data_IF_494994308221
#
_entry.id   IF_494994308221
#
_cell.length_a   1.000
_cell.length_b   1.000
_cell.length_c   1.000
_cell.angle_alpha   90.00
_cell.angle_beta   90.00
_cell.angle_gamma   90.00
#
_symmetry.space_group_name_H-M   'P 1'
#
loop_
_entity.id
_entity.type
_entity.pdbx_description
1 polymer ?
#
# COMPACT_ATOMS: atom_id res chain seq x y z
N UNK A 1 -6.44 5.46 22.09
CA UNK A 1 -6.75 4.14 21.47
C UNK A 1 -5.66 4.82 20.11
N UNK A 2 -5.22 4.12 19.88
CA UNK A 2 -4.75 4.65 18.08
C UNK A 2 -5.93 5.37 17.51
N UNK A 3 -5.49 6.06 16.95
CA UNK A 3 -6.11 6.79 15.84
C UNK A 3 -6.12 5.59 14.41
N UNK A 4 -6.94 5.13 14.07
CA UNK A 4 -6.99 3.73 13.11
C UNK A 4 -7.10 5.00 11.33
N UNK A 5 -6.94 6.27 11.98
CA UNK A 5 -6.88 7.16 10.80
C UNK A 5 -5.47 8.25 10.75
N UNK A 6 -4.93 8.32 9.27
CA UNK A 6 -4.35 9.41 9.22
C UNK A 6 -4.42 10.65 8.32
N UNK A 7 -4.20 12.05 9.14
CA UNK A 7 -4.74 13.25 8.76
C UNK A 7 -3.72 13.50 7.09
N UNK A 8 -4.02 13.37 5.70
CA UNK A 8 -3.43 13.69 4.41
C UNK A 8 -3.17 15.45 4.91
N UNK A 9 -2.34 15.88 4.19
CA UNK A 9 -2.67 17.47 3.45
C UNK A 9 -3.49 17.91 3.25
N UNK A 10 -4.19 17.52 2.83
CA UNK A 10 -5.39 17.97 1.67
C UNK A 10 -6.74 17.89 2.70
N UNK A 11 -6.07 17.44 3.98
CA UNK A 11 -7.43 17.36 5.18
C UNK A 11 -8.24 16.94 5.19
N UNK A 12 -8.03 15.58 4.19
CA UNK A 12 -8.69 14.37 4.63
C UNK A 12 -8.31 13.18 5.66
N UNK A 13 -9.12 12.60 6.22
CA UNK A 13 -8.70 11.42 7.02
C UNK A 13 -8.98 10.00 5.98
N UNK A 14 -7.55 9.97 6.22
CA UNK A 14 -7.81 7.96 5.04
C UNK A 14 -7.58 7.08 6.24
N UNK A 15 -8.31 5.78 6.60
CA UNK A 15 -7.66 4.66 7.57
C UNK A 15 -6.71 3.92 7.05
N UNK A 16 -5.81 4.06 7.78
CA UNK A 16 -4.25 3.37 8.22
C UNK A 16 -4.16 1.78 7.64
N UNK A 17 -4.75 1.08 7.49
CA UNK A 17 -5.40 -0.28 7.10
C UNK A 17 -5.87 -0.37 5.93
N UNK A 18 -5.46 -0.47 4.71
CA UNK A 18 -6.20 -0.88 3.50
C UNK A 18 -6.28 -2.45 2.95
N UNK A 19 -7.17 -2.88 2.38
CA UNK A 19 -6.87 -3.93 0.99
C UNK A 19 -6.73 -3.48 -0.59
N UNK A 20 -5.44 -4.00 -0.43
CA UNK A 20 -5.28 -4.25 -2.15
C UNK A 20 -6.08 -5.17 -2.66
N UNK A 21 -5.96 -4.79 -3.35
CA UNK A 21 -6.71 -5.56 -4.59
C UNK A 21 -6.29 -6.09 -6.07
N UNK A 22 -4.70 -6.45 -5.95
CA UNK A 22 -3.80 -6.66 -6.81
C UNK A 22 -3.84 -8.30 -7.00
N UNK A 23 -4.32 -9.06 -8.24
CA UNK A 23 -4.53 -10.59 -8.00
C UNK A 23 -4.74 -10.87 -9.03
N UNK A 24 -4.15 -11.80 -9.54
CA UNK A 24 -4.38 -12.68 -11.06
C UNK A 24 -4.58 -14.45 -10.14
N UNK A 25 -5.31 -14.96 -11.59
CA UNK A 25 -5.99 -14.21 -12.35
C UNK A 25 -7.28 -13.31 -11.77
N UNK A 26 -7.15 -12.39 -12.48
CA UNK A 26 -8.36 -11.38 -12.45
C UNK A 26 -9.96 -11.79 -12.25
N UNK A 27 -10.14 -12.48 -11.03
CA UNK A 27 -11.48 -13.22 -10.44
C UNK A 27 -12.41 -11.96 -10.23
N UNK A 28 -13.65 -11.81 -11.08
CA UNK A 28 -14.25 -10.97 -10.18
C UNK A 28 -15.00 -10.96 -9.08
N UNK A 29 -15.61 -12.48 -9.13
CA UNK A 29 -16.81 -12.72 -7.98
C UNK A 29 -15.61 -12.84 -6.41
N UNK A 30 -14.59 -14.11 -6.88
CA UNK A 30 -13.61 -13.23 -5.49
C UNK A 30 -13.19 -12.46 -4.91
N UNK A 31 -13.19 -11.32 -5.92
CA UNK A 31 -12.77 -10.06 -5.47
C UNK A 31 -13.77 -9.39 -5.06
N UNK A 32 -15.14 -9.03 -5.35
CA UNK A 32 -16.35 -9.09 -4.89
C UNK A 32 -16.67 -9.39 -3.93
N UNK A 33 -16.49 -10.98 -3.35
CA UNK A 33 -16.30 -11.66 -2.20
C UNK A 33 -15.60 -11.38 -0.96
N UNK A 34 -14.37 -11.31 -1.29
CA UNK A 34 -13.35 -10.51 -0.46
C UNK A 34 -13.23 -8.97 -0.36
N UNK A 35 -14.38 -8.15 -0.62
CA UNK A 35 -14.73 -6.94 -0.67
C UNK A 35 -15.47 -7.18 0.72
N UNK A 36 -16.84 -7.78 0.59
CA UNK A 36 -17.89 -8.11 1.51
C UNK A 36 -17.53 -8.37 2.65
N UNK A 37 -16.31 -9.40 2.73
CA UNK A 37 -15.70 -10.20 3.63
C UNK A 37 -14.83 -8.77 4.35
N UNK A 38 -14.22 -8.02 3.81
CA UNK A 38 -13.12 -6.72 4.63
C UNK A 38 -13.89 -5.88 5.21
N UNK A 39 -15.57 -5.49 4.13
CA UNK A 39 -16.73 -4.25 5.11
C UNK A 39 -16.95 -5.09 6.52
N UNK A 40 -17.35 -6.37 6.22
CA UNK A 40 -17.74 -6.65 7.80
C UNK A 40 -16.68 -7.18 8.47
N UNK A 41 -15.41 -7.18 8.65
CA UNK A 41 -14.41 -6.84 9.31
C UNK A 41 -13.90 -6.16 10.22
N UNK A 42 -14.69 -4.81 9.59
CA UNK A 42 -14.16 -3.24 9.30
C UNK A 42 -13.45 -2.53 8.62
N UNK A 43 -12.59 -2.74 7.39
CA UNK A 43 -12.19 -2.39 6.61
C UNK A 43 -13.28 -1.04 6.10
N UNK A 44 -12.20 0.11 5.55
CA UNK A 44 -12.71 1.41 4.93
C UNK A 44 -12.26 1.73 4.27
N UNK A 45 -11.13 1.14 3.55
CA UNK A 45 -10.01 1.83 2.55
C UNK A 45 -9.78 0.38 1.80
N UNK A 46 -9.68 0.41 0.12
CA UNK A 46 -10.26 -0.05 -0.75
C UNK A 46 -8.79 0.36 -1.61
N UNK A 47 -7.78 -0.49 -1.86
CA UNK A 47 -6.82 0.03 -3.12
C UNK A 47 -6.90 -1.12 -4.47
N UNK A 48 -7.12 -0.17 -5.30
CA UNK A 48 -7.14 -0.78 -6.85
C UNK A 48 -6.46 0.54 -7.71
N UNK A 49 -6.43 -0.48 -8.53
CA UNK A 49 -6.21 0.37 -10.01
C UNK A 49 -6.79 -0.02 -11.37
N UNK A 50 -6.40 0.49 -12.32
CA UNK A 50 -6.87 0.52 -13.81
C UNK A 50 -6.23 -1.30 -13.90
N UNK A 51 -4.82 -1.02 -14.35
CA UNK A 51 -4.33 -2.17 -14.33
C UNK A 51 -4.43 -3.53 -14.10
N UNK A 52 -5.24 -3.14 -12.48
CA UNK A 52 -5.50 -4.69 -11.56
C UNK A 52 -6.49 -5.44 -12.56
N UNK A 53 -7.16 -4.26 -13.20
CA UNK A 53 -8.67 -4.80 -13.88
C UNK A 53 -9.88 -5.49 -12.89
N UNK A 54 -9.43 -4.90 -12.12
CA UNK A 54 -10.29 -5.09 -10.37
C UNK A 54 -11.24 -3.88 -10.48
N UNK A 55 -10.98 -3.02 -10.92
CA UNK A 55 -12.27 -1.64 -10.63
C UNK A 55 -13.57 -2.09 -10.57
N UNK A 56 -13.80 -2.62 -11.39
CA UNK A 56 -15.43 -3.04 -11.86
C UNK A 56 -15.77 -4.10 -10.41
N UNK A 57 -15.30 -4.76 -10.13
CA UNK A 57 -15.82 -5.68 -9.61
C UNK A 57 -15.46 -5.03 -7.80
N UNK A 58 -14.75 -4.08 -7.40
CA UNK A 58 -14.69 -3.35 -6.23
C UNK A 58 -15.93 -2.22 -6.38
N UNK A 59 -16.28 -1.69 -7.31
CA UNK A 59 -17.29 -0.33 -7.65
C UNK A 59 -18.29 -1.52 -7.65
N UNK A 60 -18.89 -2.61 -7.93
CA UNK A 60 -20.18 -3.13 -7.87
C UNK A 60 -20.22 -3.68 -6.08
N UNK A 61 -19.24 -4.31 -5.45
CA UNK A 61 -19.54 -4.56 -4.39
C UNK A 61 -19.53 -3.84 -3.42
N UNK A 62 -18.74 -2.27 -3.18
CA UNK A 62 -18.84 -0.98 -2.56
C UNK A 62 -20.40 -0.58 -2.87
N UNK A 63 -20.64 -0.61 -3.76
CA UNK A 63 -22.36 0.08 -4.73
C UNK A 63 -23.11 -1.14 -4.01
N UNK A 64 -23.16 -2.35 -3.69
CA UNK A 64 -24.23 -3.14 -3.24
C UNK A 64 -24.04 -2.82 -1.86
N UNK A 65 -22.94 -2.67 -1.04
CA UNK A 65 -23.03 -2.29 0.40
C UNK A 65 -23.33 -0.85 0.64
N UNK A 66 -23.22 0.14 -0.09
CA UNK A 66 -24.00 1.26 0.15
C UNK A 66 -25.83 1.43 -0.09
N UNK A 67 -26.09 0.77 -1.31
CA UNK A 67 -27.15 0.83 -1.43
C UNK A 67 -28.33 -0.55 -0.35
N UNK A 68 -27.05 -1.75 0.10
CA UNK A 68 -28.00 -2.32 1.80
C UNK A 68 -27.62 -1.72 3.30
N UNK A 69 -27.25 -0.39 2.72
CA UNK A 69 -26.67 0.23 4.06
C UNK A 69 -25.72 -0.46 5.00
N UNK A 70 -24.79 -1.53 4.26
CA UNK A 70 -23.72 -2.06 5.02
C UNK A 70 -22.34 -0.82 5.65
N UNK A 71 -22.63 0.38 4.58
CA UNK A 71 -21.62 1.22 4.88
C UNK A 71 -22.10 2.31 3.96
N UNK A 72 -21.58 3.85 4.91
CA UNK A 72 -21.90 5.11 3.87
C UNK A 72 -21.12 5.56 2.94
N UNK A 73 -21.14 6.14 1.62
CA UNK A 73 -20.37 6.22 1.26
C UNK A 73 -19.08 7.22 1.31
N UNK A 74 -19.16 7.82 2.31
CA UNK A 74 -18.16 8.67 3.50
C UNK A 74 -17.45 8.07 4.07
N UNK A 75 -17.74 6.82 4.87
CA UNK A 75 -17.25 6.31 5.38
C UNK A 75 -16.00 5.54 4.67
N UNK A 76 -16.10 5.11 3.33
CA UNK A 76 -15.05 4.22 2.89
C UNK A 76 -14.08 5.43 2.08
N UNK A 77 -13.08 5.39 2.08
CA UNK A 77 -11.73 5.42 1.05
C UNK A 77 -11.67 4.82 0.14
N UNK A 78 -11.31 5.17 -1.29
CA UNK A 78 -10.89 4.40 -1.99
C UNK A 78 -9.89 4.82 -2.73
N UNK A 79 -8.42 4.00 -3.51
CA UNK A 79 -7.53 4.64 -3.54
C UNK A 79 -7.42 3.98 -5.63
N UNK A 80 -7.37 4.43 -6.77
CA UNK A 80 -7.23 4.25 -7.59
C UNK A 80 -6.04 4.82 -8.17
N UNK A 81 -5.38 4.39 -9.38
CA UNK A 81 -4.00 4.79 -9.68
C UNK A 81 -4.26 4.83 -11.49
N UNK A 82 -3.67 6.20 -11.92
CA UNK A 82 -3.26 6.17 -13.22
C UNK A 82 -2.51 5.61 -14.04
N UNK A 83 -2.38 4.47 -14.90
CA UNK A 83 -1.44 3.96 -15.50
C UNK A 83 -0.74 4.85 -16.65
N UNK A 84 0.66 3.94 -16.61
CA UNK A 84 1.60 4.53 -17.96
C UNK A 84 1.48 5.22 -19.31
N UNK A 85 0.47 4.16 -19.71
CA UNK A 85 -0.39 4.52 -21.25
C UNK A 85 -1.11 5.60 -21.33
N UNK A 86 -1.48 5.70 -19.85
CA UNK A 86 -2.31 7.12 -20.15
C UNK A 86 -1.99 8.45 -19.66
N UNK A 87 -0.86 8.52 -19.26
CA UNK A 87 -0.31 9.91 -19.41
C UNK A 87 -0.47 10.47 -20.23
N UNK A 88 -0.44 10.72 -21.89
CA UNK A 88 -0.78 11.25 -22.91
C UNK A 88 -2.24 11.97 -22.43
N UNK A 89 -3.41 11.90 -21.73
CA UNK A 89 -4.56 12.30 -21.40
C UNK A 89 -4.82 11.68 -20.10
N UNK A 90 -4.22 12.57 -19.38
CA UNK A 90 -4.46 11.94 -17.65
C UNK A 90 -5.82 12.45 -17.81
N UNK A 91 -6.24 13.96 -18.06
CA UNK A 91 -7.37 14.23 -17.99
C UNK A 91 -8.55 13.41 -17.60
N UNK A 92 -8.45 12.81 -18.94
CA UNK A 92 -9.81 11.62 -19.68
C UNK A 92 -9.68 10.13 -18.44
N UNK A 93 -8.50 9.88 -18.55
CA UNK A 93 -8.21 8.57 -17.46
C UNK A 93 -8.21 8.86 -16.40
N UNK A 94 -8.27 10.11 -15.80
CA UNK A 94 -8.33 10.12 -14.19
C UNK A 94 -9.79 10.85 -14.12
N UNK A 95 -10.86 11.44 -14.97
CA UNK A 95 -12.06 11.27 -14.90
C UNK A 95 -12.83 10.40 -15.30
N UNK A 96 -11.96 8.96 -15.50
CA UNK A 96 -12.48 8.16 -15.72
C UNK A 96 -12.10 7.06 -14.02
N UNK A 97 -10.96 7.45 -13.85
CA UNK A 97 -10.58 7.29 -12.38
C UNK A 97 -10.38 7.73 -10.90
N UNK A 98 -10.72 8.87 -11.25
CA UNK A 98 -10.72 10.10 -9.97
C UNK A 98 -12.07 10.79 -10.00
N UNK A 99 -12.50 10.62 -8.86
CA UNK A 99 -13.26 11.27 -7.64
C UNK A 99 -11.77 11.72 -6.68
N UNK A 100 -10.44 11.47 -6.66
CA UNK A 100 -9.67 12.33 -6.48
C UNK A 100 -8.04 11.14 -6.54
N UNK A 101 -7.14 12.26 -6.56
CA UNK A 101 -5.36 11.30 -7.17
C UNK A 101 -4.74 11.62 -6.01
N UNK A 102 -3.64 10.65 -5.74
CA UNK A 102 -1.91 10.41 -5.38
C UNK A 102 -1.03 9.85 -6.44
N UNK A 103 0.08 9.46 -5.86
CA UNK A 103 0.83 8.98 -6.66
C UNK A 103 1.56 7.95 -6.40
N UNK A 104 2.17 7.19 -6.79
CA UNK A 104 2.64 5.80 -6.56
C UNK A 104 4.08 5.08 -6.87
N UNK A 105 4.64 4.63 -6.33
CA UNK A 105 6.17 4.25 -6.84
C UNK A 105 7.12 5.36 -7.24
N UNK A 106 7.21 6.97 -6.94
CA UNK A 106 8.14 7.21 -6.66
C UNK A 106 9.29 7.38 -5.60
N UNK A 107 10.33 7.67 -6.26
CA UNK A 107 11.31 7.74 -5.58
C UNK A 107 11.84 9.70 -4.78
N UNK A 108 12.67 9.62 -3.85
CA UNK A 108 12.54 10.87 -3.23
C UNK A 108 12.73 12.20 -4.25
N UNK A 109 13.65 11.74 -5.53
CA UNK A 109 14.11 12.66 -6.53
C UNK A 109 12.89 12.90 -7.29
N UNK A 110 12.05 11.79 -7.68
CA UNK A 110 11.46 12.15 -8.57
C UNK A 110 10.14 13.09 -7.73
N UNK A 111 9.44 12.87 -6.69
CA UNK A 111 8.70 13.59 -6.02
C UNK A 111 9.50 14.91 -5.74
N UNK A 112 10.68 15.58 -6.08
CA UNK A 112 11.35 16.39 -5.72
C UNK A 112 10.87 17.16 -7.19
N UNK A 113 11.09 16.77 -8.31
CA UNK A 113 10.76 16.88 -9.47
C UNK A 113 9.44 17.70 -9.88
N UNK A 114 8.20 16.62 -9.15
CA UNK A 114 7.11 16.95 -9.28
C UNK A 114 6.67 18.09 -8.16
N UNK A 115 7.53 18.12 -6.93
CA UNK A 115 7.01 19.40 -6.03
C UNK A 115 7.30 20.92 -7.01
N UNK A 116 8.20 20.87 -7.35
CA UNK A 116 9.02 21.78 -8.02
C UNK A 116 8.23 22.72 -9.01
N UNK A 117 7.10 21.83 -9.81
CA UNK A 117 6.51 22.50 -10.77
C UNK A 117 4.88 22.22 -10.57
N UNK A 118 4.52 21.21 -9.25
CA UNK A 118 3.02 21.38 -9.04
C UNK A 118 2.25 22.43 -8.06
N UNK A 119 1.66 22.91 -8.63
CA UNK A 119 0.46 24.17 -7.69
C UNK A 119 -0.34 23.24 -5.99
N UNK A 120 -0.04 21.92 -6.03
CA UNK A 120 -0.63 21.11 -5.02
C UNK A 120 0.39 20.41 -4.86
N UNK A 121 0.60 20.06 -3.74
CA UNK A 121 1.68 18.90 -3.29
C UNK A 121 0.84 17.37 -3.36
N UNK A 122 1.54 16.24 -3.48
CA UNK A 122 0.97 15.40 -3.65
C UNK A 122 0.56 14.48 -2.41
N UNK A 123 -1.01 14.29 -2.30
CA UNK A 123 -1.44 14.04 -0.48
C UNK A 123 -0.33 12.71 -0.45
N UNK A 124 -0.54 11.50 -1.19
CA UNK A 124 0.06 10.29 -0.86
C UNK A 124 1.19 10.13 -1.97
N UNK A 125 2.03 9.26 -1.13
CA UNK A 125 3.55 8.57 -2.38
C UNK A 125 3.52 7.03 -1.32
N UNK A 126 2.70 6.48 -2.55
CA UNK A 126 2.32 4.68 -2.55
C UNK A 126 3.57 4.11 -3.35
N UNK A 127 4.24 3.27 -1.81
CA UNK A 127 5.63 2.69 -2.02
C UNK A 127 6.11 1.49 -1.40
N UNK A 128 6.35 0.40 -2.09
CA UNK A 128 6.74 -0.71 -1.52
C UNK A 128 7.22 -0.70 -0.14
N UNK A 129 7.13 -1.35 0.51
CA UNK A 129 7.61 -0.49 2.59
C UNK A 129 6.87 -1.91 3.35
N UNK A 130 8.39 -2.80 3.81
CA UNK A 130 8.26 -3.96 4.57
C UNK A 130 9.33 -3.40 5.50
N UNK A 131 9.47 -4.39 6.62
CA UNK A 131 10.80 -4.77 7.51
C UNK A 131 11.96 -4.69 7.24
N UNK A 132 11.97 -5.31 5.88
CA UNK A 132 13.03 -5.50 5.13
C UNK A 132 13.87 -4.24 3.62
N UNK A 133 12.01 -3.90 3.75
CA UNK A 133 13.22 -2.46 2.85
C UNK A 133 12.03 -1.05 3.55
N UNK A 134 12.46 -0.68 4.22
CA UNK A 134 12.35 -0.06 5.17
C UNK A 134 11.82 1.67 4.84
N UNK A 135 12.59 2.34 3.38
CA UNK A 135 11.93 3.66 2.93
C UNK A 135 12.86 4.58 3.84
N UNK A 136 13.87 4.75 4.39
CA UNK A 136 13.91 5.47 5.81
C UNK A 136 14.46 6.99 4.85
N UNK A 137 14.82 7.00 4.20
CA UNK A 137 15.33 8.35 3.77
C UNK A 137 14.01 8.51 2.50
N UNK A 138 12.75 8.02 1.74
CA UNK A 138 12.14 8.60 1.07
C UNK A 138 11.35 9.02 2.45
N UNK A 139 10.37 8.13 3.58
CA UNK A 139 9.73 8.83 4.42
C UNK A 139 10.16 10.25 4.91
N UNK A 140 11.40 10.19 5.42
CA UNK A 140 11.87 11.20 5.99
C UNK A 140 11.83 12.75 5.14
N UNK A 141 11.96 12.26 3.54
CA UNK A 141 11.52 13.31 2.63
C UNK A 141 10.54 13.80 2.12
N UNK A 142 9.39 12.60 2.57
CA UNK A 142 8.11 12.97 2.27
C UNK A 142 7.90 13.43 3.85
N UNK A 143 7.68 12.94 4.66
CA UNK A 143 7.66 14.07 6.21
C UNK A 143 8.06 15.68 5.81
N UNK A 144 9.12 15.91 5.12
CA UNK A 144 9.10 17.41 4.96
C UNK A 144 8.43 18.08 4.22
N UNK A 145 7.37 17.71 3.25
CA UNK A 145 6.80 18.02 2.57
C UNK A 145 5.42 17.65 3.24
N UNK A 146 4.90 17.31 4.06
CA UNK A 146 3.75 16.48 4.55
C UNK A 146 3.22 15.57 3.37
N UNK A 147 3.87 14.99 2.96
CA UNK A 147 3.29 14.28 2.20
C UNK A 147 3.12 12.40 2.70
N UNK A 148 2.01 12.04 2.96
CA UNK A 148 1.62 10.78 3.34
C UNK A 148 2.66 9.08 3.20
N UNK A 149 3.15 8.55 3.26
CA UNK A 149 3.80 7.59 2.74
C UNK A 149 2.46 5.91 2.99
N UNK A 150 2.19 5.73 2.09
CA UNK A 150 1.35 4.41 2.00
C UNK A 150 1.77 3.37 1.58
N UNK A 151 2.24 2.04 2.63
CA UNK A 151 2.76 0.66 2.18
C UNK A 151 2.12 -0.43 1.28
N UNK A 152 2.64 -0.07 0.04
CA UNK A 152 2.12 -1.82 -0.62
C UNK A 152 2.81 -2.75 -0.29
N UNK A 153 2.58 -4.53 -0.33
CA UNK A 153 3.30 -5.46 0.03
C UNK A 153 4.25 -5.35 0.97
N UNK A 154 3.55 -5.00 2.07
CA UNK A 154 3.75 -4.89 3.40
C UNK A 154 4.51 -6.33 4.37
N UNK A 155 4.08 -7.16 3.51
CA UNK A 155 4.20 -8.52 3.52
C UNK A 155 5.07 -9.36 2.86
N UNK A 156 5.85 -8.93 2.08
CA UNK A 156 6.81 -8.76 0.99
C UNK A 156 5.62 -9.87 -0.53
N UNK A 157 4.63 -9.36 -0.59
CA UNK A 157 3.76 -9.55 -1.49
C UNK A 157 4.01 -11.01 -2.11
N UNK A 158 3.57 -11.98 -0.77
CA UNK A 158 3.29 -13.41 -0.95
C UNK A 158 2.57 -14.12 -2.33
N UNK A 159 2.77 -14.82 -3.09
CA UNK A 159 1.85 -15.29 -4.13
C UNK A 159 1.77 -14.68 -5.80
N UNK A 160 3.08 -13.23 -5.85
CA UNK A 160 2.70 -12.44 -6.83
C UNK A 160 4.12 -13.05 -7.40
N UNK A 161 3.94 -12.79 -8.59
CA UNK A 161 5.42 -13.43 -9.38
C UNK A 161 6.34 -13.08 -8.64
N UNK A 162 6.85 -11.34 -8.41
CA UNK A 162 7.54 -10.89 -7.71
C UNK A 162 7.75 -10.97 -6.38
N UNK A 163 6.61 -11.39 -6.11
CA UNK A 163 7.14 -11.62 -4.40
C UNK A 163 7.74 -12.82 -3.51
N UNK A 164 7.68 -12.59 -2.19
CA UNK A 164 8.22 -13.58 -1.70
C UNK A 164 7.73 -13.58 -0.18
N UNK A 165 8.13 -15.12 0.46
CA UNK A 165 7.63 -15.23 1.74
C UNK A 165 8.78 -14.37 2.94
N UNK A 166 9.58 -13.83 2.69
CA UNK A 166 10.55 -13.74 3.32
C UNK A 166 10.61 -12.48 4.80
N UNK A 167 9.79 -11.52 4.30
CA UNK A 167 9.10 -10.80 5.62
C UNK A 167 8.43 -11.90 6.62
N UNK A 168 7.89 -12.37 6.20
CA UNK A 168 6.70 -13.12 7.44
C UNK A 168 7.68 -14.43 7.60
N UNK A 169 8.54 -14.85 6.83
CA UNK A 169 9.49 -16.44 7.65
C UNK A 169 10.26 -15.75 8.28
N UNK A 170 10.98 -14.61 8.38
CA UNK A 170 12.24 -13.69 8.81
C UNK A 170 12.26 -14.47 10.24
N UNK A 171 13.21 -14.92 11.25
CA UNK A 171 13.42 -15.48 12.19
C UNK A 171 13.15 -14.19 13.22
N UNK A 172 13.64 -12.79 13.03
CA UNK A 172 13.44 -11.73 14.00
C UNK A 172 11.67 -11.77 14.18
N UNK A 173 11.11 -11.67 12.88
CA UNK A 173 9.91 -11.53 13.16
C UNK A 173 8.88 -12.29 13.68
N UNK A 174 9.28 -13.58 13.76
CA UNK A 174 8.95 -14.62 13.78
C UNK A 174 9.03 -14.96 15.52
N UNK A 175 10.36 -14.01 15.93
CA UNK A 175 10.07 -14.19 17.30
C UNK A 175 9.69 -13.40 17.91
N UNK A 176 9.65 -11.96 17.56
CA UNK A 176 8.55 -11.24 17.95
C UNK A 176 7.31 -11.87 18.44
N UNK A 177 6.30 -12.20 16.89
CA UNK A 177 5.10 -12.94 17.12
C UNK A 177 5.16 -13.48 18.44
N UNK A 178 6.38 -14.40 18.59
CA UNK A 178 5.82 -15.51 19.75
C UNK A 178 5.71 -14.77 20.62
N UNK A 179 6.94 -13.87 21.26
CA UNK A 179 6.60 -12.93 22.19
C UNK A 179 5.74 -12.13 22.11
N UNK A 180 4.82 -11.69 21.43
CA UNK A 180 3.25 -10.64 21.21
C UNK A 180 2.36 -12.02 21.56
N UNK A 181 2.23 -13.14 21.06
CA UNK A 181 0.91 -14.33 20.66
C UNK A 181 0.49 -13.36 19.63
N UNK A 182 1.01 -12.90 18.67
CA UNK A 182 0.45 -12.29 17.21
C UNK A 182 0.87 -13.02 16.22
N UNK A 183 0.59 -12.98 15.07
CA UNK A 183 1.25 -13.69 13.67
C UNK A 183 2.72 -12.65 13.49
N UNK A 184 3.25 -13.14 12.52
CA UNK A 184 4.07 -12.69 11.76
C UNK A 184 3.66 -11.58 10.86
N UNK A 185 2.49 -11.41 10.04
CA UNK A 185 1.74 -10.68 9.13
C UNK A 185 1.63 -9.70 10.33
N UNK A 186 1.01 -9.75 11.36
CA UNK A 186 0.48 -8.26 12.37
C UNK A 186 1.81 -7.87 12.73
N UNK A 187 2.92 -8.57 13.08
CA UNK A 187 3.72 -7.89 13.68
C UNK A 187 4.69 -6.99 12.14
N UNK A 188 4.36 -7.54 10.86
CA UNK A 188 5.02 -6.75 10.03
C UNK A 188 3.84 -4.98 9.75
N UNK A 189 2.85 -5.33 9.68
CA UNK A 189 1.69 -4.38 9.78
C UNK A 189 1.70 -3.55 10.62
N UNK A 190 1.99 -3.76 12.15
CA UNK A 190 2.35 -3.15 12.82
C UNK A 190 3.37 -2.26 13.11
N UNK A 191 4.91 -2.66 12.39
CA UNK A 191 5.79 -2.11 12.41
C UNK A 191 5.16 -0.94 11.32
N UNK A 192 5.03 -1.26 9.84
CA UNK A 192 4.60 0.06 9.30
C UNK A 192 3.74 0.86 9.67
N UNK A 193 3.20 0.99 11.06
CA UNK A 193 1.49 1.19 11.10
C UNK A 193 2.81 2.34 12.46
N UNK A 194 3.50 1.75 12.87
CA UNK A 194 4.51 2.59 14.09
C UNK A 194 5.21 3.47 13.42
N UNK A 195 5.50 3.19 12.30
CA UNK A 195 6.44 3.99 11.29
C UNK A 195 5.60 5.28 10.81
N UNK A 196 4.67 5.46 11.26
CA UNK A 196 3.25 6.30 10.58
C UNK A 196 2.65 6.36 9.08
N UNK A 197 2.98 5.40 8.71
CA UNK A 197 2.63 4.57 7.40
C UNK A 197 1.30 3.81 7.51
N UNK A 198 0.51 4.56 6.28
CA UNK A 198 -0.89 3.45 5.92
C UNK A 198 -0.27 2.04 5.28
N UNK A 199 -1.16 0.81 5.81
CA UNK A 199 -0.75 -0.25 4.70
C UNK A 199 -1.60 -1.07 4.81
N UNK A 200 -1.43 -1.04 3.06
CA UNK A 200 -2.07 -2.00 1.98
C UNK A 200 -1.68 -3.36 2.22
N UNK A 201 -2.58 -3.85 2.11
CA UNK A 201 -2.21 -5.68 2.78
C UNK A 201 -3.37 -6.30 1.66
N UNK A 202 -3.25 -7.27 1.19
CA UNK A 202 -3.98 -7.84 0.13
C UNK A 202 -4.44 -9.54 0.85
N UNK A 203 -5.55 -9.63 1.09
CA UNK A 203 -5.93 -10.79 1.29
C UNK A 203 -7.24 -11.20 0.95
N UNK A 204 -8.09 -12.36 0.16
CA UNK A 204 -9.02 -12.81 -0.15
C UNK A 204 -9.63 -13.64 1.08
N UNK A 205 -8.34 -14.61 2.15
CA UNK A 205 -8.91 -15.66 3.33
C UNK A 205 -9.38 -14.32 4.06
N UNK A 206 -11.06 -14.79 4.62
CA UNK A 206 -11.39 -14.23 5.54
C UNK A 206 -10.66 -14.19 7.03
N UNK A 207 -10.08 -15.57 7.18
CA UNK A 207 -9.11 -15.41 8.21
C UNK A 207 -8.08 -14.74 8.37
N UNK A 208 -7.18 -14.31 7.33
CA UNK A 208 -6.25 -13.37 7.37
C UNK A 208 -6.65 -12.07 6.75
N UNK A 209 -8.02 -12.04 6.59
CA UNK A 209 -8.36 -10.33 6.65
C UNK A 209 -8.72 -9.94 7.87
N UNK A 210 -9.18 -10.42 8.72
CA UNK A 210 -9.65 -10.28 10.37
C UNK A 210 -8.24 -10.53 11.46
N UNK A 211 -7.25 -11.09 10.48
CA UNK A 211 -5.84 -11.28 10.98
C UNK A 211 -5.21 -9.61 11.00
N UNK A 212 -5.57 -9.86 9.72
CA UNK A 212 -4.96 -8.43 9.28
C UNK A 212 -5.25 -7.16 10.27
N UNK A 213 -6.31 -7.07 10.25
CA UNK A 213 -7.40 -5.75 11.20
C UNK A 213 -6.75 -6.10 12.30
N UNK A 214 -6.50 -6.65 13.17
CA UNK A 214 -5.76 -7.58 14.56
C UNK A 214 -4.67 -6.47 14.50
N UNK A 215 -3.85 -6.43 13.93
CA UNK A 215 -2.75 -5.66 13.82
C UNK A 215 -2.67 -4.64 14.38
N UNK A 216 -3.70 -3.57 14.19
CA UNK A 216 -3.67 -2.22 14.87
C UNK A 216 -3.80 -2.18 15.87
N UNK A 217 -4.39 -3.45 16.94
CA UNK A 217 -4.11 -3.54 18.50
C UNK A 217 -2.98 -4.02 18.57
N UNK A 218 -2.04 -4.70 17.97
CA UNK A 218 -0.61 -5.11 18.25
C UNK A 218 0.35 -3.80 19.08
N UNK A 219 1.31 -3.93 20.02
CA UNK A 219 1.68 -3.08 20.54
C UNK A 219 3.43 -3.63 20.31
N UNK A 220 4.09 -3.37 19.64
CA UNK A 220 5.48 -3.25 19.39
C UNK A 220 6.21 -2.54 20.54
N UNK A 221 7.53 -3.28 21.00
CA UNK A 221 8.27 -2.08 22.27
C UNK A 221 9.57 -1.88 21.48
N UNK A 222 10.32 -1.20 22.17
CA UNK A 222 11.44 -0.27 21.74
C UNK A 222 12.53 -1.39 21.15
N UNK A 223 12.67 -2.24 22.02
CA UNK A 223 12.88 -3.59 21.66
C UNK A 223 12.72 -4.50 20.21
N UNK A 224 11.72 -4.68 20.24
CA UNK A 224 10.87 -5.48 18.68
C UNK A 224 11.43 -4.03 17.76
N UNK A 225 11.28 -2.87 17.67
CA UNK A 225 11.76 -1.69 16.28
C UNK A 225 12.93 -2.07 16.36
N UNK A 226 13.84 -2.19 17.75
CA UNK A 226 15.89 -2.43 17.42
C UNK A 226 16.20 -3.31 17.30
N UNK A 227 15.17 -4.19 16.93
CA UNK A 227 15.58 -5.75 16.43
C UNK A 227 15.37 -6.05 14.68
N UNK A 228 13.84 -5.61 14.64
CA UNK A 228 13.78 -4.71 13.00
C UNK A 228 14.96 -4.05 12.00
N UNK A 229 15.04 -2.95 13.15
CA UNK A 229 16.45 -2.18 12.49
C UNK A 229 17.72 -3.12 11.82
N UNK A 230 17.86 -4.41 12.43
CA UNK A 230 18.82 -5.39 12.06
C UNK A 230 18.53 -5.98 10.78
N UNK A 231 17.09 -6.31 10.20
CA UNK A 231 17.21 -7.14 9.18
C UNK A 231 17.91 -6.13 8.33
N UNK A 232 18.35 -6.78 6.97
CA UNK A 232 19.02 -7.00 5.80
C UNK A 232 17.64 -5.97 5.27
N UNK A 233 18.25 -4.81 4.58
CA UNK A 233 17.53 -4.52 3.81
C UNK A 233 17.16 -4.28 1.70
N UNK A 234 16.68 -5.17 1.38
CA UNK A 234 16.54 -5.12 -0.40
C UNK A 234 14.87 -5.21 -0.86
N UNK A 235 14.91 -4.36 -1.54
CA UNK A 235 13.48 -3.96 -2.41
C UNK A 235 13.26 -5.51 -3.52
N UNK A 236 12.22 -5.82 -3.26
CA UNK A 236 11.13 -6.78 -3.37
C UNK A 236 10.82 -6.51 -4.92
N UNK A 237 9.91 -5.70 -5.01
CA UNK A 237 9.18 -5.41 -6.51
C UNK A 237 10.36 -4.21 -7.04
N UNK A 238 11.49 -4.77 -7.75
CA UNK A 238 12.39 -3.74 -8.34
C UNK A 238 11.93 -3.10 -9.73
N UNK A 239 10.88 -3.90 -10.69
CA UNK A 239 10.66 -3.18 -11.51
C UNK A 239 11.27 -3.58 -12.66
N UNK A 240 11.87 -4.63 -12.96
CA UNK A 240 12.59 -5.11 -14.29
C UNK A 240 12.25 -4.92 -15.53
N UNK A 241 10.68 -5.40 -15.45
CA UNK A 241 9.66 -5.33 -16.30
C UNK A 241 10.15 -3.72 -17.21
N UNK A 242 10.22 -2.41 -16.09
CA UNK A 242 10.61 -1.25 -16.54
C UNK A 242 11.66 -0.87 -17.27
N UNK A 243 12.66 -1.39 -17.39
CA UNK A 243 14.13 -1.49 -17.58
C UNK A 243 14.94 -2.19 -18.92
N UNK A 244 15.12 -1.73 -19.58
CA UNK A 244 15.54 -2.22 -20.87
C UNK A 244 16.82 -0.82 -21.68
N UNK A 245 17.61 -1.61 -22.29
CA UNK A 245 18.57 -0.62 -22.83
C UNK A 245 18.41 0.02 -24.04
N UNK A 246 17.10 -0.64 -24.86
CA UNK A 246 16.50 0.08 -26.48
C UNK A 246 15.21 0.99 -26.27
N UNK A 247 14.23 0.88 -25.68
CA UNK A 247 12.88 1.19 -25.63
C UNK A 247 12.60 2.25 -24.10
N UNK A 248 13.09 1.57 -22.96
CA UNK A 248 12.93 2.23 -21.89
C UNK A 248 13.46 3.74 -21.54
N UNK A 249 13.21 4.64 -20.68
CA UNK A 249 13.66 5.76 -20.60
C UNK A 249 14.80 5.27 -19.06
N UNK A 250 14.71 4.51 -18.60
CA UNK A 250 15.71 4.17 -17.49
C UNK A 250 16.19 2.35 -18.35
N UNK A 251 17.71 2.42 -18.17
CA UNK A 251 18.57 1.53 -18.82
C UNK A 251 19.14 0.94 -17.90
N UNK A 252 18.99 0.96 -16.58
CA UNK A 252 19.42 0.33 -15.03
C UNK A 252 18.61 0.36 -14.28
N UNK A 253 18.11 -0.54 -13.02
CA UNK A 253 17.12 -0.74 -12.24
C UNK A 253 17.96 0.59 -11.01
N UNK A 254 19.13 0.61 -10.96
CA UNK A 254 19.78 2.22 -10.76
C UNK A 254 18.89 3.36 -10.94
N UNK A 255 18.84 3.41 -12.21
CA UNK A 255 18.29 4.73 -12.90
C UNK A 255 16.51 4.72 -13.15
N UNK A 256 16.16 3.77 -12.45
CA UNK A 256 14.51 3.71 -12.20
C UNK A 256 14.48 3.96 -11.01
N UNK A 257 15.22 3.52 -10.41
CA UNK A 257 15.27 4.13 -8.60
C UNK A 257 15.82 5.22 -8.45
N UNK A 258 16.82 5.97 -9.10
CA UNK A 258 17.61 6.58 -8.43
C UNK A 258 18.61 7.00 -7.77
N UNK A 259 18.90 4.89 -7.49
CA UNK A 259 19.64 4.76 -6.59
C UNK A 259 19.14 4.23 -5.50
N UNK A 260 18.05 4.70 -5.23
CA UNK A 260 17.18 3.68 -4.04
C UNK A 260 16.60 2.64 -4.35
N UNK A 261 17.30 1.54 -4.13
CA UNK A 261 17.63 -0.01 -4.82
C UNK A 261 18.20 -1.01 -3.73
#
# INVERSE_FOLDING_TARGET
>A
MMNNEVRLNCGINMPALGLGTYSYPHDRQTTELAIDMALKMGYRHFDTAKIYGSEPAVGHALTEAIIDQTVDREGIFVTSKLWGSDHHDPVSALRQTLKCIGVSNFSSKKIQSLLDFASVPPAVNQVEMHPMWRQRTLRDFCADYNIHVSAYSPLGGPGNAWGTTAVVENPIIQSISRKHKTTPAQVALQWGLSKGSSMIVKSFNQKRLKENMEALNVKLDDQDLTDIEKLEEWKIMRGEFLVNDSTSPYKTIEDLWDGEI
#
